data_IF_094711154113
#
_entry.id   IF_094711154113
#
_cell.length_a   1.000
_cell.length_b   1.000
_cell.length_c   1.000
_cell.angle_alpha   90.00
_cell.angle_beta   90.00
_cell.angle_gamma   90.00
#
_symmetry.space_group_name_H-M   'P 1'
#
loop_
_entity.id
_entity.type
_entity.pdbx_description
1 polymer ?
#
# COMPACT_ATOMS: atom_id res chain seq x y z
N UNK A 1 -7.22 14.21 -24.27
CA UNK A 1 -8.08 15.04 -22.78
C UNK A 1 -9.81 14.95 -23.68
N UNK A 2 -9.87 15.05 -24.83
CA UNK A 2 -11.46 15.06 -24.89
C UNK A 2 -12.21 13.84 -24.76
N UNK A 3 -11.73 12.39 -24.89
CA UNK A 3 -12.56 11.93 -24.05
C UNK A 3 -12.81 11.45 -22.62
N UNK A 4 -11.66 12.05 -22.02
CA UNK A 4 -11.64 11.75 -20.43
C UNK A 4 -12.73 12.95 -20.08
N UNK A 5 -12.78 14.16 -20.90
CA UNK A 5 -13.56 15.55 -20.30
C UNK A 5 -15.56 14.70 -20.78
N UNK A 6 -15.61 14.33 -21.98
CA UNK A 6 -16.80 13.88 -22.52
C UNK A 6 -17.55 12.76 -21.07
N UNK A 7 -16.48 11.80 -20.70
CA UNK A 7 -17.12 11.00 -19.53
C UNK A 7 -17.13 11.41 -18.48
N UNK A 8 -16.10 12.72 -17.71
CA UNK A 8 -16.61 13.42 -16.79
C UNK A 8 -17.91 14.29 -17.10
N UNK A 9 -18.59 14.96 -18.36
CA UNK A 9 -19.66 15.34 -18.71
C UNK A 9 -20.69 14.44 -18.56
N UNK A 10 -20.55 13.49 -18.96
CA UNK A 10 -21.44 12.16 -19.25
C UNK A 10 -21.79 11.51 -18.10
N UNK A 11 -21.33 11.42 -17.11
CA UNK A 11 -21.34 10.83 -15.62
C UNK A 11 -21.66 12.05 -14.72
N UNK A 12 -21.52 13.54 -15.04
CA UNK A 12 -21.65 14.72 -14.51
C UNK A 12 -20.77 14.50 -13.10
N UNK A 13 -20.05 14.16 -12.80
CA UNK A 13 -18.60 14.23 -12.17
C UNK A 13 -17.86 15.37 -11.68
N UNK A 14 -17.71 15.55 -10.75
CA UNK A 14 -16.98 16.45 -9.73
C UNK A 14 -16.09 16.75 -9.57
N UNK A 15 -15.37 15.90 -10.39
CA UNK A 15 -13.66 15.84 -10.44
C UNK A 15 -13.29 16.33 -12.08
N UNK A 16 -11.93 16.77 -11.48
CA UNK A 16 -10.69 16.80 -12.82
C UNK A 16 -10.12 15.89 -13.61
N UNK A 17 -9.96 16.58 -14.89
CA UNK A 17 -9.19 15.66 -15.55
C UNK A 17 -7.90 14.68 -15.19
N UNK A 18 -7.37 15.83 -14.81
CA UNK A 18 -5.83 15.22 -13.82
C UNK A 18 -6.90 14.07 -13.13
N UNK A 19 -7.29 14.42 -11.75
CA UNK A 19 -7.95 13.42 -10.78
C UNK A 19 -7.98 11.87 -11.31
N UNK A 20 -9.46 12.11 -12.52
CA UNK A 20 -9.43 10.94 -13.37
C UNK A 20 -8.36 10.26 -13.64
N UNK A 21 -7.52 10.64 -14.46
CA UNK A 21 -6.54 9.90 -15.67
C UNK A 21 -5.86 9.56 -14.25
N UNK A 22 -5.56 10.22 -12.90
CA UNK A 22 -4.89 9.20 -11.70
C UNK A 22 -5.08 8.03 -11.57
N UNK A 23 -6.58 8.01 -11.38
CA UNK A 23 -7.54 6.76 -10.99
C UNK A 23 -7.27 5.59 -12.52
N UNK A 24 -7.40 5.58 -13.27
CA UNK A 24 -7.27 5.70 -14.76
C UNK A 24 -6.33 4.77 -15.08
N UNK A 25 -6.30 3.42 -15.13
CA UNK A 25 -4.53 2.26 -15.64
C UNK A 25 -5.08 1.99 -17.60
N UNK A 26 -4.56 2.17 -18.32
CA UNK A 26 -4.59 1.77 -19.49
C UNK A 26 -3.32 0.86 -20.16
N UNK A 27 -3.83 -0.07 -20.13
CA UNK A 27 -2.53 -1.52 -20.67
C UNK A 27 -3.07 -2.07 -21.56
N UNK A 28 -1.74 -2.08 -22.72
CA UNK A 28 -2.48 -2.98 -23.68
C UNK A 28 -0.79 -4.15 -23.80
N UNK A 29 -1.44 -5.35 -23.50
CA UNK A 29 -0.65 -6.52 -23.81
C UNK A 29 0.36 -7.05 -24.95
N UNK A 30 1.46 -6.88 -24.98
CA UNK A 30 2.41 -7.20 -26.10
C UNK A 30 1.81 -8.22 -27.04
N UNK A 31 1.89 -7.63 -28.27
CA UNK A 31 1.14 -8.93 -29.64
C UNK A 31 -0.55 -9.09 -29.69
N UNK A 32 -0.76 -8.63 -29.05
CA UNK A 32 -2.41 -8.71 -29.02
C UNK A 32 -2.99 -7.00 -29.56
N UNK A 33 -4.09 -7.12 -30.00
CA UNK A 33 -5.11 -5.88 -30.13
C UNK A 33 -6.02 -5.34 -29.18
N UNK A 34 -5.62 -5.78 -27.32
CA UNK A 34 -6.69 -5.76 -26.65
C UNK A 34 -5.77 -4.35 -25.85
N UNK A 35 -7.18 -3.55 -25.43
CA UNK A 35 -7.10 -2.99 -24.81
C UNK A 35 -7.74 -2.68 -23.47
N UNK A 36 -6.53 -3.11 -22.64
CA UNK A 36 -7.14 -2.99 -20.86
C UNK A 36 -7.19 -2.01 -20.24
N UNK A 37 -8.64 -1.52 -19.66
CA UNK A 37 -9.11 -0.12 -18.91
C UNK A 37 -9.05 -0.36 -17.47
N UNK A 38 -8.36 -0.16 -16.52
CA UNK A 38 -8.60 -0.68 -15.12
C UNK A 38 -8.81 1.09 -14.47
N UNK A 39 -10.08 1.08 -14.08
CA UNK A 39 -10.89 2.23 -12.94
C UNK A 39 -10.20 1.75 -11.14
N UNK A 40 -9.63 2.68 -10.38
CA UNK A 40 -9.68 2.70 -9.38
C UNK A 40 -10.24 3.49 -8.45
N UNK A 41 -11.40 2.68 -7.62
CA UNK A 41 -12.42 4.01 -6.99
C UNK A 41 -12.82 3.33 -5.66
N UNK A 42 -12.85 4.64 -5.07
CA UNK A 42 -13.73 3.79 -3.42
C UNK A 42 -14.92 3.04 -2.92
N UNK A 43 -15.68 3.86 -4.88
CA UNK A 43 -16.68 3.24 -4.46
C UNK A 43 -16.97 1.83 -5.71
N UNK A 44 -16.93 0.83 -5.48
CA UNK A 44 -16.93 -0.38 -6.51
C UNK A 44 -17.62 -0.14 -7.78
N UNK A 45 -19.06 0.29 -7.32
CA UNK A 45 -20.21 0.80 -8.76
C UNK A 45 -19.74 2.33 -9.56
N UNK A 46 -19.03 3.08 -8.66
CA UNK A 46 -18.40 4.65 -9.32
C UNK A 46 -17.34 4.10 -10.83
N UNK A 47 -16.32 2.84 -9.81
CA UNK A 47 -15.42 2.38 -10.49
C UNK A 47 -15.99 1.92 -11.88
N UNK A 48 -16.95 0.70 -11.96
CA UNK A 48 -17.27 -0.05 -12.57
C UNK A 48 -18.22 1.12 -13.75
N UNK A 49 -18.84 1.87 -13.85
CA UNK A 49 -19.35 2.98 -14.45
C UNK A 49 -18.79 3.84 -15.12
N UNK A 50 -17.85 4.17 -14.74
CA UNK A 50 -16.66 5.28 -15.10
C UNK A 50 -15.79 4.33 -16.28
N UNK A 51 -15.53 2.91 -15.80
CA UNK A 51 -14.70 2.37 -16.78
C UNK A 51 -15.28 1.74 -17.66
N UNK A 52 -16.95 1.53 -17.90
CA UNK A 52 -17.96 1.13 -18.62
C UNK A 52 -17.92 2.55 -19.75
N UNK A 53 -18.56 3.49 -19.05
CA UNK A 53 -18.30 4.81 -19.85
C UNK A 53 -17.40 5.24 -20.88
N UNK A 54 -16.43 5.04 -20.45
CA UNK A 54 -14.35 5.38 -20.85
C UNK A 54 -14.85 4.25 -22.37
N UNK A 55 -14.70 3.58 -21.78
CA UNK A 55 -15.09 2.18 -22.94
C UNK A 55 -15.54 2.45 -23.98
N UNK A 56 -16.90 3.13 -24.02
CA UNK A 56 -18.07 3.42 -24.46
C UNK A 56 -17.54 5.10 -25.52
N UNK A 57 -16.85 5.99 -24.98
CA UNK A 57 -16.32 7.10 -25.23
C UNK A 57 -15.02 6.66 -26.31
N UNK A 58 -14.12 6.40 -25.74
CA UNK A 58 -13.18 5.68 -26.06
C UNK A 58 -13.37 4.96 -27.71
N UNK A 59 -14.23 4.03 -27.83
CA UNK A 59 -14.70 3.24 -28.83
C UNK A 59 -15.09 3.95 -30.02
N UNK A 60 -15.86 4.86 -29.82
CA UNK A 60 -16.60 5.75 -30.43
C UNK A 60 -15.15 6.71 -31.06
N UNK A 61 -14.38 7.31 -29.85
CA UNK A 61 -13.02 8.07 -31.28
C UNK A 61 -12.07 7.40 -31.67
N UNK A 62 -12.02 6.18 -31.03
CA UNK A 62 -11.33 4.91 -31.62
C UNK A 62 -11.72 4.34 -33.19
N UNK A 63 -12.97 4.38 -33.37
CA UNK A 63 -13.99 4.40 -35.07
C UNK A 63 -13.73 5.39 -35.60
N UNK A 64 -14.12 6.87 -35.20
CA UNK A 64 -13.87 7.88 -35.40
C UNK A 64 -12.52 8.34 -36.57
N UNK A 65 -11.68 8.46 -35.35
CA UNK A 65 -10.00 8.39 -36.11
C UNK A 65 -9.31 7.56 -36.56
N UNK A 66 -9.67 6.21 -36.46
CA UNK A 66 -8.52 5.12 -36.96
C UNK A 66 -9.64 4.49 -38.52
N UNK A 67 -11.27 5.09 -38.48
CA UNK A 67 -11.72 4.44 -39.35
C UNK A 67 -12.08 3.06 -39.70
N UNK A 68 -11.89 2.17 -38.44
CA UNK A 68 -11.87 1.03 -38.63
C UNK A 68 -13.07 0.78 -38.63
N UNK A 69 -14.09 -0.56 -38.94
CA UNK A 69 -15.36 -0.93 -39.27
C UNK A 69 -15.81 -1.14 -37.60
N UNK A 70 -15.06 -1.38 -36.66
CA UNK A 70 -16.08 -1.92 -34.64
C UNK A 70 -14.74 -2.01 -34.22
N UNK A 71 -14.97 -1.90 -32.82
CA UNK A 71 -14.41 -2.30 -31.84
C UNK A 71 -15.36 -2.57 -30.71
N UNK A 72 -15.14 -4.30 -30.34
CA UNK A 72 -15.69 -5.09 -29.80
C UNK A 72 -15.38 -5.51 -28.36
N UNK A 73 -16.22 -5.54 -28.17
CA UNK A 73 -16.19 -5.37 -25.87
C UNK A 73 -15.79 -6.61 -25.64
N UNK A 74 -14.64 -7.19 -25.08
CA UNK A 74 -14.13 -8.65 -24.72
C UNK A 74 -14.81 -8.76 -23.49
N UNK A 75 -14.91 -7.89 -22.10
CA UNK A 75 -15.51 -8.07 -20.83
C UNK A 75 -15.98 -6.47 -20.70
N UNK A 76 -17.17 -6.49 -19.70
CA UNK A 76 -17.83 -5.25 -19.17
C UNK A 76 -17.14 -5.36 -18.05
N UNK A 77 -16.72 -4.28 -17.10
CA UNK A 77 -16.62 -3.68 -16.72
C UNK A 77 -17.48 -4.12 -14.95
N UNK A 78 -17.10 -4.87 -14.44
CA UNK A 78 -18.28 -5.12 -13.28
C UNK A 78 -17.54 -4.39 -11.65
N UNK A 79 -18.60 -3.95 -10.62
CA UNK A 79 -18.40 -3.96 -9.72
C UNK A 79 -17.23 -4.98 -8.82
N UNK A 80 -16.37 -4.09 -8.13
CA UNK A 80 -15.43 -5.30 -7.54
C UNK A 80 -16.08 -5.74 -6.02
N UNK A 81 -16.12 -7.14 -6.08
CA UNK A 81 -16.10 -7.40 -4.70
C UNK A 81 -15.21 -7.76 -4.05
N UNK A 82 -13.70 -7.51 -3.22
CA UNK A 82 -12.76 -7.41 -2.94
C UNK A 82 -12.35 -5.99 -3.09
N UNK A 83 -11.25 -5.40 -2.03
CA UNK A 83 -10.76 -4.31 -2.28
C UNK A 83 -9.62 -4.67 -2.85
N UNK A 84 -8.83 -4.06 -4.15
CA UNK A 84 -7.94 -4.32 -4.61
C UNK A 84 -6.64 -3.96 -3.58
N UNK A 85 -6.70 -2.64 -2.82
CA UNK A 85 -5.94 -2.56 -1.93
C UNK A 85 -6.66 -1.47 -0.73
N UNK A 86 -5.73 -1.22 0.33
CA UNK A 86 -4.45 -2.28 0.54
C UNK A 86 -4.62 -3.34 1.05
N UNK A 87 -3.08 -3.46 0.88
CA UNK A 87 -3.28 -5.27 0.97
C UNK A 87 -2.71 -5.10 2.65
N UNK A 88 -3.76 -5.77 3.40
CA UNK A 88 -3.59 -5.39 5.26
C UNK A 88 -2.71 -6.45 5.57
N UNK A 89 -2.97 -7.74 4.73
CA UNK A 89 -1.80 -8.87 5.68
C UNK A 89 -0.32 -8.70 5.10
N UNK A 90 -0.46 -8.42 4.21
CA UNK A 90 1.58 -7.55 3.80
C UNK A 90 1.76 -6.00 4.87
N UNK A 91 1.30 -5.34 4.96
CA UNK A 91 0.88 -3.69 5.34
C UNK A 91 1.30 -4.48 6.79
N UNK A 92 0.47 -5.47 7.49
CA UNK A 92 0.65 -5.56 8.91
C UNK A 92 2.19 -6.29 9.06
N UNK A 93 2.39 -7.38 8.23
CA UNK A 93 3.65 -8.32 8.08
C UNK A 93 4.75 -6.98 8.04
N UNK A 94 4.49 -5.97 7.56
CA UNK A 94 5.65 -5.24 7.23
C UNK A 94 5.85 -4.11 8.36
N UNK A 95 4.84 -3.71 9.03
CA UNK A 95 4.56 -3.29 10.13
C UNK A 95 5.47 -3.80 11.18
N UNK A 96 4.91 -5.06 11.30
CA UNK A 96 5.60 -5.99 12.45
C UNK A 96 7.35 -6.00 12.36
N UNK A 97 7.80 -6.24 11.52
CA UNK A 97 9.13 -6.28 10.91
C UNK A 97 9.85 -5.08 11.44
N UNK A 98 9.03 -4.24 11.07
CA UNK A 98 9.64 -2.71 11.34
C UNK A 98 9.35 -2.19 12.61
N UNK A 99 8.38 -2.73 13.27
CA UNK A 99 8.18 -2.72 14.91
C UNK A 99 9.30 -3.36 15.71
N UNK A 100 9.42 -4.43 15.16
CA UNK A 100 10.23 -5.33 15.82
C UNK A 100 11.56 -5.12 15.91
N UNK A 101 12.03 -3.94 14.79
CA UNK A 101 13.47 -3.69 15.21
C UNK A 101 13.52 -2.57 15.81
N UNK A 102 12.63 -1.59 16.26
CA UNK A 102 12.58 -0.22 16.60
C UNK A 102 12.53 -0.49 17.78
N UNK A 103 11.57 -1.90 18.60
CA UNK A 103 11.44 -2.28 19.83
C UNK A 103 12.97 -2.80 20.17
N UNK A 104 13.75 -3.42 19.48
CA UNK A 104 15.37 -3.90 19.88
C UNK A 104 16.33 -2.74 20.11
N UNK A 105 16.02 -1.59 19.09
CA UNK A 105 16.61 -1.25 18.89
C UNK A 105 16.14 0.30 20.30
N UNK A 106 15.33 0.43 20.51
CA UNK A 106 14.64 1.18 21.91
C UNK A 106 15.15 0.63 23.11
N UNK A 107 15.41 -0.55 22.95
CA UNK A 107 15.33 -1.69 24.34
C UNK A 107 16.97 -1.59 24.63
N UNK A 108 17.55 -1.43 23.81
CA UNK A 108 19.58 -1.29 24.02
C UNK A 108 19.84 0.19 23.83
N UNK A 109 18.84 0.93 23.62
CA UNK A 109 19.11 2.26 23.77
C UNK A 109 18.94 2.60 25.24
N UNK A 110 17.72 2.19 25.98
CA UNK A 110 17.09 2.28 27.23
C UNK A 110 18.54 1.86 28.20
N UNK A 111 18.50 0.06 27.87
CA UNK A 111 20.22 -0.39 28.66
C UNK A 111 21.02 0.58 28.76
N UNK A 112 21.25 1.07 27.05
CA UNK A 112 23.19 1.66 27.14
C UNK A 112 22.60 3.37 28.22
N UNK A 113 21.72 3.63 28.20
CA UNK A 113 21.23 4.59 29.12
C UNK A 113 21.11 4.70 30.24
N UNK A 114 20.94 3.14 30.94
CA UNK A 114 20.93 2.87 32.04
C UNK A 114 21.82 2.92 32.98
N UNK A 115 22.11 4.12 33.99
CA UNK A 115 23.80 3.48 34.68
C UNK A 115 23.21 2.96 35.79
N UNK A 116 22.36 1.66 36.30
CA UNK A 116 21.94 0.80 37.39
C UNK A 116 22.86 0.20 37.33
N UNK A 117 23.51 0.12 38.30
CA UNK A 117 24.48 -1.62 38.59
C UNK A 117 23.30 -2.57 38.61
N UNK A 118 23.37 -3.47 37.63
CA UNK A 118 22.30 -4.75 37.97
C UNK A 118 23.37 -6.21 38.09
N UNK A 119 24.32 -6.08 37.65
CA UNK A 119 24.94 -7.37 37.40
C UNK A 119 26.62 -7.24 38.45
N UNK A 120 26.86 -8.39 38.75
CA UNK A 120 28.32 -8.20 39.31
C UNK A 120 29.27 -7.53 38.40
N UNK A 121 29.47 -7.95 36.99
CA UNK A 121 30.01 -7.07 36.21
C UNK A 121 30.07 -5.87 35.99
N UNK A 122 28.96 -5.30 36.20
CA UNK A 122 28.93 -4.03 36.43
C UNK A 122 29.43 -3.25 37.42
N UNK A 123 29.58 -3.80 39.07
CA UNK A 123 30.53 -3.40 39.96
C UNK A 123 32.27 -3.26 39.60
N UNK A 124 32.77 -4.53 38.87
CA UNK A 124 33.86 -4.30 38.37
C UNK A 124 34.15 -3.13 37.46
N UNK A 125 33.09 -2.77 36.56
CA UNK A 125 33.30 -1.82 35.85
C UNK A 125 32.75 -0.30 36.44
N UNK A 126 32.07 -0.15 37.35
CA UNK A 126 31.85 1.01 38.15
C UNK A 126 33.37 0.85 39.08
N UNK A 127 33.46 0.07 39.60
CA UNK A 127 34.39 0.71 41.03
C UNK A 127 36.18 0.23 40.48
N UNK A 128 36.35 -0.45 39.25
CA UNK A 128 37.47 -0.45 38.81
C UNK A 128 38.06 -1.52 39.75
N UNK A 129 37.70 -2.54 40.50
CA UNK A 129 38.02 -3.29 41.06
C UNK A 129 37.96 -5.19 40.77
N UNK A 130 38.56 -6.37 41.48
CA UNK A 130 37.87 -7.64 41.19
C UNK A 130 37.14 -7.85 41.73
N UNK A 131 36.11 -8.65 41.01
CA UNK A 131 35.03 -9.72 41.98
C UNK A 131 35.99 -10.61 42.74
N UNK A 132 35.98 -10.56 43.71
CA UNK A 132 36.31 -11.23 44.82
C UNK A 132 35.18 -12.75 45.31
N UNK A 133 34.52 -12.37 45.36
CA UNK A 133 32.89 -13.36 45.33
C UNK A 133 31.43 -13.04 45.54
N UNK A 134 30.58 -13.78 45.61
CA UNK A 134 29.08 -13.09 45.54
C UNK A 134 28.76 -14.03 46.26
N UNK A 135 28.59 -13.09 47.85
CA UNK A 135 27.63 -13.86 48.71
C UNK A 135 25.82 -13.48 48.24
N UNK A 136 25.17 -14.54 48.18
CA UNK A 136 23.76 -14.60 47.72
C UNK A 136 23.09 -14.81 49.17
N UNK A 137 21.64 -13.37 48.90
CA UNK A 137 21.24 -13.61 50.22
C UNK A 137 20.22 -14.57 50.34
N UNK A 138 20.39 -15.18 51.46
CA UNK A 138 19.83 -16.03 52.12
C UNK A 138 18.13 -16.02 52.68
N UNK A 139 17.95 -14.77 52.30
CA UNK A 139 16.16 -14.42 52.73
C UNK A 139 15.40 -14.69 51.47
N UNK A 140 15.94 -14.32 50.60
CA UNK A 140 15.66 -14.26 48.99
C UNK A 140 15.42 -15.74 48.24
N UNK A 141 15.90 -16.82 49.58
CA UNK A 141 15.74 -18.23 48.80
C UNK A 141 14.80 -19.32 49.26
N UNK A 142 14.09 -18.34 50.00
CA UNK A 142 13.04 -19.67 50.81
C UNK A 142 11.59 -19.42 50.49
#
# INVERSE_FOLDING_TARGET
QDVLEKVISNLKLEKTVKALSKKIQVTVPVDTRIVSIAVKDAQPEEASRIANALREVASEKIISVTRVSDVTTLEEARPALTPSSPNIRRNTALAFLVGGAVMVVSVLLFELLDDRVKRPEDVEEVMHVALLGIVPDLDKLK
#
